data_IF_732715559424
#
_entry.id   IF_732715559424
#
_cell.length_a   1.000
_cell.length_b   1.000
_cell.length_c   1.000
_cell.angle_alpha   90.00
_cell.angle_beta   90.00
_cell.angle_gamma   90.00
#
_symmetry.space_group_name_H-M   'P 1'
#
loop_
_entity.id
_entity.type
_entity.pdbx_description
1 polymer ?
#
# COMPACT_ATOMS: atom_id res chain seq x y z
N UNK A 1 -19.47 7.26 -11.10
CA UNK A 1 -19.67 6.28 -10.52
C UNK A 1 -18.59 5.53 -9.57
N UNK A 2 -19.15 6.00 -8.24
CA UNK A 2 -17.86 6.07 -7.13
C UNK A 2 -18.20 4.40 -7.17
N UNK A 3 -16.52 4.31 -7.55
CA UNK A 3 -16.52 2.49 -7.33
C UNK A 3 -15.81 2.26 -5.76
N UNK A 4 -16.88 1.46 -5.47
CA UNK A 4 -16.83 0.83 -3.81
C UNK A 4 -15.65 0.28 -3.92
N UNK A 5 -14.60 0.31 -4.47
CA UNK A 5 -13.15 -0.40 -3.53
C UNK A 5 -12.57 -0.05 -2.54
N UNK A 6 -12.43 -0.85 -1.66
CA UNK A 6 -11.83 -0.43 0.11
C UNK A 6 -10.98 0.13 -0.71
N UNK A 7 -10.38 1.66 -0.11
CA UNK A 7 -9.42 2.41 -0.21
C UNK A 7 -8.73 2.37 1.07
N UNK A 8 -7.49 2.74 1.27
CA UNK A 8 -6.84 3.49 2.27
C UNK A 8 -6.88 4.65 2.74
N UNK A 9 -6.69 5.05 4.25
CA UNK A 9 -6.99 6.23 4.56
C UNK A 9 -5.93 7.22 4.04
N UNK A 10 -5.11 7.65 3.56
CA UNK A 10 -4.19 8.50 2.67
C UNK A 10 -4.27 8.05 1.34
N UNK A 11 -3.98 7.34 0.83
CA UNK A 11 -3.86 6.76 -0.63
C UNK A 11 -4.59 6.10 -1.09
N UNK A 12 -5.24 6.29 -2.45
CA UNK A 12 -6.01 5.25 -3.45
C UNK A 12 -5.18 3.94 -3.97
N UNK A 13 -5.72 2.71 -3.70
CA UNK A 13 -5.39 1.90 -4.85
C UNK A 13 -5.50 1.78 -6.17
N UNK A 14 -4.36 1.46 -6.64
CA UNK A 14 -3.54 1.79 -7.81
C UNK A 14 -4.49 0.96 -8.59
N UNK A 15 -4.53 0.99 -10.15
CA UNK A 15 -5.24 0.12 -11.18
C UNK A 15 -4.97 -1.09 -11.29
N UNK A 16 -3.72 -1.29 -11.30
CA UNK A 16 -2.78 -2.52 -11.12
C UNK A 16 -2.87 -3.43 -10.34
N UNK A 17 -2.88 -2.63 -9.10
CA UNK A 17 -3.32 -3.54 -7.69
C UNK A 17 -4.62 -3.80 -7.79
N UNK A 18 -5.55 -2.99 -8.13
CA UNK A 18 -7.17 -2.95 -7.77
C UNK A 18 -7.74 -4.64 -8.81
N UNK A 19 -6.97 -4.20 -10.53
CA UNK A 19 -7.13 -5.37 -11.07
C UNK A 19 -6.52 -6.90 -10.81
N UNK A 20 -4.86 -7.30 -9.77
CA UNK A 20 -4.68 -7.78 -9.39
C UNK A 20 -5.54 -8.51 -8.38
N UNK A 21 -6.16 -7.41 -7.29
CA UNK A 21 -6.96 -7.98 -6.06
C UNK A 21 -8.55 -8.71 -6.61
N UNK A 22 -8.91 -8.08 -7.57
CA UNK A 22 -10.42 -8.37 -8.05
C UNK A 22 -10.23 -9.34 -8.99
N UNK A 23 -9.25 -9.78 -9.93
CA UNK A 23 -8.63 -11.11 -10.30
C UNK A 23 -8.91 -12.52 -9.30
N UNK A 24 -8.86 -12.42 -7.92
CA UNK A 24 -8.80 -13.21 -6.91
C UNK A 24 -10.29 -12.67 -6.15
N UNK A 25 -11.31 -13.61 -5.92
CA UNK A 25 -12.14 -13.59 -4.89
C UNK A 25 -11.68 -13.71 -4.13
N UNK A 26 -11.14 -14.18 -3.67
CA UNK A 26 -10.49 -14.78 -1.94
C UNK A 26 -9.41 -13.31 -1.65
N UNK A 27 -8.40 -13.06 -2.42
CA UNK A 27 -7.76 -11.56 -2.31
C UNK A 27 -8.83 -10.95 -2.17
N UNK A 28 -9.59 -10.21 -2.48
CA UNK A 28 -10.63 -9.34 -2.60
C UNK A 28 -11.15 -9.28 -1.17
N UNK A 29 -11.80 -10.31 -0.76
CA UNK A 29 -12.44 -10.48 0.42
C UNK A 29 -11.54 -10.04 1.74
N UNK A 30 -10.06 -11.26 1.43
CA UNK A 30 -8.83 -10.71 2.42
C UNK A 30 -8.78 -9.19 2.41
N UNK A 31 -8.74 -9.04 1.22
CA UNK A 31 -8.48 -6.47 1.60
C UNK A 31 -9.37 -6.42 2.22
N UNK A 32 -11.00 -6.85 1.51
CA UNK A 32 -12.14 -5.80 1.97
C UNK A 32 -12.14 -6.36 3.96
N UNK A 33 -11.58 -7.17 3.99
CA UNK A 33 -11.57 -7.49 5.99
C UNK A 33 -10.56 -6.56 6.73
N UNK A 34 -9.75 -6.13 6.13
CA UNK A 34 -8.08 -5.20 6.29
C UNK A 34 -9.47 -3.76 7.11
N UNK A 35 -8.66 -3.50 7.98
CA UNK A 35 -8.90 -1.91 7.95
C UNK A 35 -8.36 -1.05 7.31
N UNK A 36 -8.85 0.09 7.35
CA UNK A 36 -8.48 1.31 6.11
C UNK A 36 -6.85 1.90 6.09
N UNK A 37 -6.65 1.73 7.51
CA UNK A 37 -5.61 1.77 7.81
C UNK A 37 -4.21 0.49 7.19
N UNK A 38 -4.08 -0.67 7.56
CA UNK A 38 -3.97 -1.75 6.84
C UNK A 38 -3.49 -1.73 5.50
N UNK A 39 -4.95 -1.42 4.47
CA UNK A 39 -5.05 -1.14 3.15
C UNK A 39 -4.09 -0.37 2.98
N UNK A 40 -3.83 1.24 3.46
CA UNK A 40 -2.90 1.88 3.15
C UNK A 40 -1.75 2.05 3.28
N UNK A 41 -1.32 0.65 4.60
CA UNK A 41 0.23 0.22 4.22
C UNK A 41 0.70 -0.79 3.16
N UNK A 42 -0.03 -1.45 2.68
CA UNK A 42 -0.02 -2.28 1.37
C UNK A 42 -0.05 -1.16 0.26
N UNK A 43 -0.67 -0.37 0.15
CA UNK A 43 -0.69 0.97 -0.88
C UNK A 43 0.59 1.59 -1.08
N UNK A 44 0.81 2.15 -0.25
CA UNK A 44 2.08 2.99 0.11
C UNK A 44 3.58 2.37 -0.10
N UNK A 45 3.30 0.94 -0.03
CA UNK A 45 4.61 -0.16 -0.01
C UNK A 45 4.45 -0.15 -1.31
N UNK A 46 3.53 -0.73 -2.17
CA UNK A 46 3.42 -0.56 -3.32
C UNK A 46 4.05 0.51 -4.10
N UNK A 47 3.87 1.42 -3.97
CA UNK A 47 3.57 2.66 -4.13
C UNK A 47 4.90 3.39 -4.47
N UNK A 48 5.54 2.92 -3.06
CA UNK A 48 7.36 3.13 -2.63
C UNK A 48 8.02 2.94 -3.83
N UNK A 49 7.39 1.82 -4.66
CA UNK A 49 8.44 1.07 -5.54
C UNK A 49 9.05 2.56 -6.89
N UNK A 50 9.69 2.61 -7.15
CA UNK A 50 10.76 3.57 -8.13
C UNK A 50 10.16 2.75 -9.41
N UNK A 51 10.42 1.63 -9.53
CA UNK A 51 10.73 0.71 -11.14
C UNK A 51 9.51 0.18 -10.86
N UNK A 52 8.93 -0.08 -12.19
CA UNK A 52 7.86 -0.96 -12.81
C UNK A 52 7.71 -2.36 -12.56
N UNK A 53 8.94 -3.02 -12.29
CA UNK A 53 9.24 -4.61 -11.81
C UNK A 53 9.03 -4.59 -10.43
N UNK A 54 9.63 -3.75 -9.65
CA UNK A 54 9.28 -3.94 -8.36
C UNK A 54 7.92 -3.61 -8.02
N UNK A 55 7.25 -2.70 -8.47
CA UNK A 55 5.86 -2.47 -7.93
C UNK A 55 5.26 -3.60 -8.41
N UNK A 56 5.04 -4.66 -9.24
CA UNK A 56 4.46 -5.63 -9.74
C UNK A 56 4.85 -6.69 -8.97
N UNK A 57 6.01 -7.09 -8.61
CA UNK A 57 6.69 -8.34 -7.27
C UNK A 57 6.21 -7.58 -6.14
N UNK A 58 6.04 -6.29 -5.73
CA UNK A 58 5.07 -6.12 -4.32
C UNK A 58 3.50 -6.24 -4.39
N UNK A 59 3.29 -6.10 -5.77
CA UNK A 59 1.53 -6.21 -5.68
C UNK A 59 1.54 -7.66 -5.69
N UNK A 60 2.10 -8.43 -6.33
CA UNK A 60 2.56 -10.54 -5.91
C UNK A 60 2.22 -10.80 -4.67
N UNK A 61 3.35 -10.10 -4.19
CA UNK A 61 3.98 -10.61 -2.47
C UNK A 61 2.64 -10.02 -1.99
N UNK A 62 1.75 -8.97 -1.89
CA UNK A 62 0.48 -8.26 -1.16
C UNK A 62 -0.16 -9.40 -1.26
N UNK A 63 -0.72 -9.51 -2.36
CA UNK A 63 -1.94 -11.31 -1.95
C UNK A 63 -0.99 -12.12 -1.15
N UNK A 64 0.58 -12.87 -1.96
CA UNK A 64 0.47 -13.91 -0.77
C UNK A 64 0.27 -13.51 0.70
N UNK A 65 0.99 -12.16 1.19
CA UNK A 65 1.07 -11.88 2.19
C UNK A 65 -0.92 -11.84 3.01
N UNK A 66 -1.80 -11.29 2.15
CA UNK A 66 -2.87 -11.51 2.54
C UNK A 66 -3.35 -12.89 2.88
N UNK A 67 -2.70 -13.66 1.85
CA UNK A 67 -3.24 -15.39 2.09
C UNK A 67 -2.87 -15.77 3.22
N UNK A 68 -1.69 -15.56 3.40
CA UNK A 68 -0.61 -15.89 4.81
C UNK A 68 -1.39 -14.80 6.12
N UNK A 69 -2.80 -14.21 6.01
CA UNK A 69 -2.93 -14.04 7.02
C UNK A 69 -2.51 -12.30 7.63
N UNK A 70 -1.63 -11.80 6.89
CA UNK A 70 -0.59 -10.94 7.53
C UNK A 70 -1.66 -9.57 6.90
N UNK A 71 -1.78 -8.93 7.88
CA UNK A 71 -2.63 -7.37 7.78
C UNK A 71 -1.59 -6.20 7.46
N UNK A 72 -0.41 -6.09 7.02
CA UNK A 72 0.32 -5.62 6.75
C UNK A 72 1.34 -5.81 6.25
N UNK A 73 2.27 -5.01 4.90
CA UNK A 73 3.66 -5.76 4.65
C UNK A 73 4.61 -5.86 5.77
N UNK A 74 5.12 -7.39 5.30
CA UNK A 74 6.51 -7.80 5.90
C UNK A 74 8.08 -6.81 5.67
N UNK A 75 8.59 -6.65 6.54
CA UNK A 75 9.74 -5.89 6.45
C UNK A 75 9.45 -4.43 6.17
N UNK A 76 8.16 -3.72 6.10
CA UNK A 76 7.51 -2.89 5.59
C UNK A 76 7.88 -2.09 7.62
N UNK A 77 8.77 -0.58 7.46
CA UNK A 77 8.22 0.54 8.65
C UNK A 77 7.69 0.96 8.71
N UNK A 78 6.92 1.02 7.89
CA UNK A 78 5.04 1.47 8.24
C UNK A 78 5.34 3.00 7.12
N UNK A 79 3.84 3.47 6.83
CA UNK A 79 3.52 4.51 6.22
C UNK A 79 3.85 5.36 6.43
N UNK A 80 4.79 6.42 5.91
CA UNK A 80 5.31 7.67 6.23
C UNK A 80 4.26 9.03 6.62
N UNK A 81 3.13 8.64 6.09
CA UNK A 81 1.70 9.17 6.32
C UNK A 81 0.78 8.79 7.53
N UNK A 82 1.67 8.26 8.55
CA UNK A 82 1.00 7.63 10.03
C UNK A 82 1.01 8.95 10.77
N UNK A 83 -0.29 9.49 10.99
CA UNK A 83 -0.37 10.11 12.30
C UNK A 83 -0.39 9.71 13.97
N UNK A 84 -0.46 8.45 13.93
CA UNK A 84 -0.71 7.33 14.85
C UNK A 84 0.83 7.71 15.69
N UNK A 85 1.56 7.76 14.62
CA UNK A 85 3.07 7.18 15.38
C UNK A 85 4.16 8.87 14.64
N UNK A 86 5.22 9.10 15.43
CA UNK A 86 6.11 9.82 15.33
C UNK A 86 6.74 9.48 13.74
N UNK A 87 7.15 9.77 12.46
CA UNK A 87 8.28 8.73 11.59
C UNK A 87 9.63 8.63 12.47
N UNK A 88 10.15 7.45 12.20
CA UNK A 88 11.71 7.36 12.67
C UNK A 88 12.57 8.23 12.01
N UNK A 89 13.50 8.77 12.26
CA UNK A 89 15.13 9.02 11.40
C UNK A 89 14.85 8.95 10.26
N UNK A 90 14.86 7.84 10.05
CA UNK A 90 14.71 8.05 7.87
C UNK A 90 13.50 8.26 7.70
N UNK A 91 12.76 8.00 8.29
CA UNK A 91 11.01 8.27 7.36
C UNK A 91 11.20 9.86 7.43
N UNK A 92 11.69 10.28 8.25
CA UNK A 92 11.97 12.03 8.19
C UNK A 92 12.81 12.36 6.93
N UNK A 93 14.15 11.88 6.59
CA UNK A 93 14.80 11.62 5.87
C UNK A 93 13.62 11.68 4.25
N UNK A 94 13.45 10.81 4.39
CA UNK A 94 12.41 10.28 2.84
C UNK A 94 11.37 11.88 2.40
N UNK A 95 10.76 12.13 3.88
CA UNK A 95 9.37 12.95 3.35
C UNK A 95 10.49 14.36 3.06
N UNK A 96 11.95 15.18 3.35
CA UNK A 96 12.24 16.08 3.05
C UNK A 96 12.91 15.76 1.70
N UNK A 97 13.29 14.64 0.93
CA UNK A 97 13.66 14.17 -0.36
C UNK A 97 12.00 14.35 -1.11
N UNK A 98 11.42 13.72 -0.77
CA UNK A 98 9.57 14.11 -1.61
C UNK A 98 9.06 15.00 -1.64
N UNK A 99 9.29 16.07 -0.66
CA UNK A 99 9.03 17.52 -0.58
C UNK A 99 10.06 18.24 -1.87
N UNK A 100 10.78 17.74 -2.42
CA UNK A 100 11.75 18.51 -3.63
C UNK A 100 11.47 17.92 -5.12
N UNK A 101 10.27 17.36 -5.10
CA UNK A 101 9.85 16.66 -6.26
C UNK A 101 8.32 16.92 -6.76
N UNK A 102 8.28 18.21 -8.08
CA UNK A 102 7.44 18.27 -8.40
C UNK A 102 6.52 17.12 -8.83
N UNK A 103 5.19 17.10 -8.11
CA UNK A 103 4.33 15.56 -8.65
C UNK A 103 3.93 16.05 -9.63
N UNK A 104 3.74 15.10 -10.79
CA UNK A 104 3.45 15.18 -12.40
C UNK A 104 1.96 15.31 -12.31
#
# INVERSE_FOLDING_TARGET
MADDFPQGVAHLVPDDMRARLSSDPASLELWRSLTPLGRNEFICWVEDAKQAATRQKRIERAVEELHEGKRRPCCWAGCIHRTDKAPSRWQQAVLIEKKGKPQP
#
